data_IF_508076300527
#
_entry.id   IF_508076300527
#
_cell.length_a   1.000
_cell.length_b   1.000
_cell.length_c   1.000
_cell.angle_alpha   90.00
_cell.angle_beta   90.00
_cell.angle_gamma   90.00
#
_symmetry.space_group_name_H-M   'P 1'
#
loop_
_entity.id
_entity.type
_entity.pdbx_description
1 polymer ?
#
# COMPACT_ATOMS: atom_id res chain seq x y z
N UNK A 1 -13.79 -21.78 3.18
CA UNK A 1 -12.43 -23.20 2.55
C UNK A 1 -11.36 -22.31 3.53
N UNK A 2 -10.69 -23.50 4.25
CA UNK A 2 -9.67 -23.03 4.81
C UNK A 2 -8.21 -23.91 3.99
N UNK A 3 -7.71 -22.65 3.87
CA UNK A 3 -5.96 -23.11 3.43
C UNK A 3 -4.86 -23.46 4.07
N UNK A 4 -5.17 -23.11 5.85
CA UNK A 4 -4.17 -23.54 6.36
C UNK A 4 -2.86 -22.68 6.27
N UNK A 5 -1.50 -23.58 6.73
CA UNK A 5 -0.32 -23.30 6.76
C UNK A 5 0.64 -22.80 5.55
N UNK A 6 -0.56 -23.38 4.21
CA UNK A 6 -0.57 -22.94 2.42
C UNK A 6 -0.45 -21.59 2.24
N UNK A 7 -1.55 -21.16 2.94
CA UNK A 7 -2.50 -19.63 2.63
C UNK A 7 -1.17 -18.76 2.67
N UNK A 8 -0.02 -19.03 3.86
CA UNK A 8 1.08 -17.91 2.96
C UNK A 8 2.02 -18.05 1.58
N UNK A 9 2.36 -19.80 1.13
CA UNK A 9 2.07 -19.43 0.10
C UNK A 9 1.91 -18.94 -1.23
N UNK A 10 0.55 -19.68 -1.08
CA UNK A 10 -0.37 -19.07 -1.90
C UNK A 10 -0.29 -17.62 -2.07
N UNK A 11 -0.52 -16.74 -0.67
CA UNK A 11 -0.40 -15.26 -1.14
C UNK A 11 0.72 -14.70 -1.23
N UNK A 12 1.85 -15.53 -1.11
CA UNK A 12 3.50 -14.83 -1.21
C UNK A 12 3.15 -14.76 -3.40
N UNK A 13 3.10 -16.15 -3.71
CA UNK A 13 3.69 -16.70 -4.96
C UNK A 13 2.05 -15.64 -5.25
N UNK A 14 0.76 -15.42 -5.42
CA UNK A 14 -0.63 -14.66 -6.24
C UNK A 14 0.14 -13.28 -6.03
N UNK A 15 1.04 -13.05 -4.92
CA UNK A 15 1.34 -11.61 -5.18
C UNK A 15 2.41 -11.02 -6.14
N UNK A 16 4.00 -11.93 -5.63
CA UNK A 16 4.94 -11.55 -6.31
C UNK A 16 4.49 -11.96 -8.15
N UNK A 17 3.85 -12.71 -8.82
CA UNK A 17 3.57 -13.12 -9.82
C UNK A 17 2.23 -12.30 -10.45
N UNK A 18 1.59 -11.71 -9.55
CA UNK A 18 0.56 -10.47 -9.83
C UNK A 18 -0.36 -11.45 -10.67
N UNK A 19 -1.29 -12.55 -9.87
CA UNK A 19 -1.88 -13.44 -10.70
C UNK A 19 -3.87 -12.77 -10.46
N UNK A 20 -3.60 -12.04 -9.22
CA UNK A 20 -5.22 -11.63 -8.96
C UNK A 20 -5.35 -10.15 -8.96
N UNK A 21 -4.66 -9.25 -10.13
CA UNK A 21 -4.52 -8.18 -10.55
C UNK A 21 -5.62 -8.03 -11.38
N UNK A 22 -6.40 -6.58 -11.67
CA UNK A 22 -7.80 -6.04 -11.86
C UNK A 22 -7.47 -6.56 -13.54
N UNK A 23 -6.47 -6.65 -13.96
CA UNK A 23 -6.02 -6.93 -15.77
C UNK A 23 -6.11 -8.24 -15.68
N UNK A 24 -6.41 -9.53 -14.69
CA UNK A 24 -6.27 -10.56 -14.66
C UNK A 24 -8.08 -11.15 -14.37
N UNK A 25 -8.57 -10.68 -13.42
CA UNK A 25 -9.79 -11.00 -12.74
C UNK A 25 -10.83 -10.10 -12.36
N UNK A 26 -10.24 -8.76 -13.10
CA UNK A 26 -11.36 -7.45 -13.03
C UNK A 26 -11.22 -6.56 -11.88
N UNK A 27 -11.90 -5.75 -11.49
CA UNK A 27 -11.91 -5.43 -10.57
C UNK A 27 -12.82 -5.57 -9.46
N UNK A 28 -12.81 -6.60 -8.94
CA UNK A 28 -13.29 -7.32 -8.05
C UNK A 28 -14.33 -6.73 -6.57
N UNK A 29 -13.46 -5.64 -5.92
CA UNK A 29 -14.13 -4.73 -5.21
C UNK A 29 -15.00 -4.12 -5.69
N UNK A 30 -14.98 -3.25 -6.89
CA UNK A 30 -15.86 -2.28 -7.93
C UNK A 30 -16.83 -3.30 -7.82
N UNK A 31 -16.81 -4.65 -9.00
CA UNK A 31 -17.55 -5.22 -8.75
C UNK A 31 -18.77 -5.66 -7.63
N UNK A 32 -18.37 -6.57 -7.05
CA UNK A 32 -18.72 -7.16 -5.80
C UNK A 32 -19.79 -5.90 -5.40
N UNK A 33 -19.35 -4.52 -5.32
CA UNK A 33 -19.98 -3.15 -4.44
C UNK A 33 -21.41 -3.08 -5.54
N UNK A 34 -20.96 -3.22 -6.76
CA UNK A 34 -22.08 -3.00 -7.91
C UNK A 34 -23.16 -4.49 -7.59
N UNK A 35 -23.01 -5.13 -7.69
CA UNK A 35 -23.69 -6.32 -7.73
C UNK A 35 -24.46 -5.97 -6.32
N UNK A 36 -24.01 -5.93 -4.92
CA UNK A 36 -24.40 -5.84 -3.68
C UNK A 36 -25.35 -7.24 -3.15
N UNK A 37 -24.44 -8.75 -3.56
CA UNK A 37 -24.83 -9.72 -3.40
C UNK A 37 -25.44 -9.96 -1.84
N UNK A 38 -26.59 -11.09 -1.70
CA UNK A 38 -26.80 -11.51 -0.67
C UNK A 38 -26.74 -13.04 -0.22
N UNK A 39 -26.24 -13.68 -1.28
CA UNK A 39 -25.74 -14.61 -1.15
C UNK A 39 -24.14 -15.47 -1.84
N UNK A 40 -23.10 -16.13 -2.03
CA UNK A 40 -22.05 -16.34 -2.27
C UNK A 40 -22.13 -17.22 -4.12
N UNK A 41 -23.72 -17.55 -4.18
CA UNK A 41 -23.85 -18.30 -6.02
C UNK A 41 -24.49 -17.58 -6.44
N UNK A 42 -25.13 -16.10 -5.90
CA UNK A 42 -25.30 -14.61 -6.52
C UNK A 42 -24.47 -14.48 -6.56
N UNK A 43 -23.27 -13.89 -5.83
CA UNK A 43 -21.97 -13.40 -6.85
C UNK A 43 -20.90 -13.68 -7.86
N UNK A 44 -21.06 -15.48 -7.79
CA UNK A 44 -20.09 -16.10 -8.37
C UNK A 44 -21.08 -16.29 -9.73
N UNK A 45 -22.53 -16.42 -9.99
CA UNK A 45 -23.15 -16.09 -10.97
C UNK A 45 -22.95 -14.53 -11.89
N UNK A 46 -23.09 -13.30 -11.13
CA UNK A 46 -23.23 -12.16 -11.59
C UNK A 46 -21.90 -11.92 -11.60
N UNK A 47 -20.89 -12.27 -11.04
CA UNK A 47 -19.49 -12.14 -11.26
C UNK A 47 -19.08 -12.17 -12.83
N UNK A 48 -19.55 -13.65 -13.00
CA UNK A 48 -18.94 -14.22 -14.34
C UNK A 48 -19.93 -13.63 -15.89
N UNK A 49 -20.80 -13.16 -15.19
CA UNK A 49 -21.98 -12.55 -16.36
C UNK A 49 -21.41 -11.34 -16.88
N UNK A 50 -20.88 -10.48 -15.71
CA UNK A 50 -20.62 -8.94 -15.68
C UNK A 50 -18.98 -8.84 -15.92
N UNK A 51 -17.93 -9.29 -15.26
CA UNK A 51 -16.61 -9.19 -15.30
C UNK A 51 -15.94 -9.24 -16.25
N UNK A 52 -15.10 -8.13 -16.71
CA UNK A 52 -13.95 -7.65 -17.75
C UNK A 52 -12.74 -7.45 -16.88
N UNK A 53 -11.56 -8.08 -17.73
CA UNK A 53 -10.43 -7.70 -17.53
C UNK A 53 -10.35 -5.76 -17.60
N UNK A 54 -9.70 -5.43 -16.63
CA UNK A 54 -9.08 -3.71 -16.21
C UNK A 54 -8.13 -3.67 -16.83
N UNK A 55 -7.96 -3.52 -18.45
CA UNK A 55 -6.14 -3.72 -18.93
C UNK A 55 -6.56 -2.95 -20.24
N UNK A 56 -5.59 -3.08 -21.24
CA UNK A 56 -5.72 -2.47 -22.63
C UNK A 56 -6.66 -3.32 -23.52
N UNK A 57 -7.18 -4.22 -23.18
CA UNK A 57 -8.10 -5.15 -23.71
C UNK A 57 -9.12 -5.35 -22.91
N UNK A 58 -10.80 -5.41 -22.69
CA UNK A 58 -11.43 -5.75 -21.72
C UNK A 58 -11.80 -6.92 -22.67
N UNK A 59 -11.36 -8.15 -21.61
CA UNK A 59 -11.70 -9.09 -21.89
C UNK A 59 -12.33 -9.86 -20.81
N UNK A 60 -13.93 -10.34 -21.04
CA UNK A 60 -14.62 -11.10 -20.34
C UNK A 60 -13.94 -12.38 -19.69
N UNK A 61 -13.98 -12.20 -18.19
CA UNK A 61 -13.65 -13.16 -17.42
C UNK A 61 -14.55 -14.47 -17.38
N UNK A 62 -13.90 -15.42 -17.55
CA UNK A 62 -14.71 -17.30 -17.36
C UNK A 62 -14.34 -17.72 -16.28
N UNK A 63 -14.85 -18.82 -15.81
CA UNK A 63 -14.43 -19.63 -14.73
C UNK A 63 -13.01 -20.16 -15.42
N UNK A 64 -12.94 -20.83 -16.35
CA UNK A 64 -11.96 -21.16 -17.43
C UNK A 64 -10.56 -20.47 -17.10
N UNK A 65 -10.72 -18.88 -17.53
CA UNK A 65 -9.39 -18.27 -16.72
C UNK A 65 -8.93 -18.15 -15.24
N UNK A 66 -9.84 -18.50 -14.10
CA UNK A 66 -9.54 -18.40 -13.16
C UNK A 66 -9.11 -19.71 -12.89
N UNK A 67 -9.49 -21.17 -13.60
CA UNK A 67 -8.98 -22.32 -13.23
C UNK A 67 -7.35 -22.18 -14.00
N UNK A 68 -7.55 -21.61 -15.33
CA UNK A 68 -5.78 -21.17 -15.51
C UNK A 68 -5.20 -20.63 -14.39
N UNK A 69 -5.59 -19.39 -14.14
CA UNK A 69 -4.98 -18.72 -12.97
C UNK A 69 -4.39 -19.84 -11.66
N UNK A 70 -4.97 -20.64 -11.43
CA UNK A 70 -4.78 -21.65 -10.35
C UNK A 70 -3.83 -22.59 -10.55
N UNK A 71 -3.75 -22.87 -12.19
CA UNK A 71 -2.76 -23.71 -13.13
C UNK A 71 -1.65 -22.89 -12.70
N UNK A 72 -1.37 -21.73 -12.93
CA UNK A 72 0.13 -20.98 -13.36
C UNK A 72 0.65 -20.88 -11.94
N UNK A 73 -0.54 -20.22 -10.60
CA UNK A 73 -0.28 -20.32 -9.42
C UNK A 73 0.75 -21.56 -8.69
N UNK A 74 -0.17 -22.80 -9.44
CA UNK A 74 0.71 -24.24 -9.06
C UNK A 74 1.61 -24.34 -9.80
N UNK A 75 1.76 -23.86 -10.61
CA UNK A 75 3.16 -24.05 -11.92
C UNK A 75 4.34 -23.01 -10.91
N UNK A 76 4.16 -21.66 -11.14
CA UNK A 76 4.61 -21.14 -10.37
C UNK A 76 5.01 -20.97 -8.63
N UNK A 77 4.53 -21.66 -7.95
CA UNK A 77 5.14 -22.39 -6.79
C UNK A 77 5.62 -23.37 -6.79
N UNK A 78 5.46 -24.75 -7.59
CA UNK A 78 6.28 -25.87 -7.92
C UNK A 78 7.66 -25.86 -8.55
N UNK A 79 7.71 -24.47 -9.41
CA UNK A 79 8.78 -24.89 -10.19
C UNK A 79 10.05 -23.67 -9.92
N UNK A 80 9.43 -22.83 -9.02
CA UNK A 80 10.10 -21.51 -8.55
C UNK A 80 10.26 -21.61 -7.15
N UNK A 81 9.07 -21.28 -6.59
CA UNK A 81 9.30 -20.68 -5.06
C UNK A 81 9.51 -21.70 -4.55
N UNK A 82 9.12 -22.64 -4.37
CA UNK A 82 9.61 -23.77 -3.53
C UNK A 82 11.21 -24.44 -4.23
N UNK A 83 11.55 -24.58 -4.69
CA UNK A 83 13.26 -24.42 -5.47
C UNK A 83 13.98 -23.32 -4.60
N UNK A 84 13.74 -22.22 -5.03
CA UNK A 84 14.31 -20.59 -4.06
C UNK A 84 14.36 -21.12 -3.05
N UNK A 85 13.18 -21.06 -1.84
CA UNK A 85 12.99 -21.24 -1.23
C UNK A 85 13.92 -21.93 -0.07
N UNK A 86 13.51 -23.27 -0.88
CA UNK A 86 14.85 -24.79 -0.15
C UNK A 86 16.06 -24.12 -0.21
N UNK A 87 16.32 -23.90 -1.01
CA UNK A 87 17.72 -23.28 -0.95
C UNK A 87 18.41 -21.84 -0.11
N UNK A 88 17.16 -20.98 -0.28
CA UNK A 88 17.81 -19.98 0.61
C UNK A 88 17.18 -20.55 2.25
N UNK A 89 16.35 -21.75 2.74
CA UNK A 89 16.64 -21.92 4.08
C UNK A 89 17.99 -23.09 4.30
N UNK A 90 18.46 -23.51 2.89
CA UNK A 90 19.60 -24.29 3.13
C UNK A 90 21.21 -23.69 3.42
N UNK A 91 21.35 -22.05 2.54
CA UNK A 91 21.88 -21.56 2.72
C UNK A 91 21.82 -20.05 3.46
N UNK A 92 21.15 -20.32 4.78
CA UNK A 92 20.70 -19.05 5.40
C UNK A 92 21.60 -19.47 6.83
N UNK A 93 22.74 -18.88 7.23
CA UNK A 93 23.40 -19.04 8.13
C UNK A 93 23.23 -17.66 9.50
N UNK A 94 23.21 -17.83 10.64
CA UNK A 94 23.19 -16.99 11.94
C UNK A 94 23.71 -15.76 11.67
N UNK A 95 25.28 -15.67 11.00
CA UNK A 95 25.57 -14.18 10.29
C UNK A 95 24.48 -13.26 9.66
N UNK A 96 23.98 -14.10 8.47
CA UNK A 96 23.01 -13.80 7.48
C UNK A 96 21.25 -12.81 8.91
N UNK A 97 21.42 -13.27 9.40
CA UNK A 97 20.20 -13.27 10.29
C UNK A 97 20.69 -11.66 11.16
N UNK A 98 22.13 -12.18 11.98
CA UNK A 98 22.18 -10.63 12.55
C UNK A 98 22.91 -10.01 11.75
N UNK A 99 22.92 -9.41 10.56
CA UNK A 99 23.59 -9.14 9.52
C UNK A 99 21.93 -8.16 8.93
N UNK A 100 21.41 -9.21 8.95
CA UNK A 100 19.47 -8.80 8.50
C UNK A 100 19.06 -8.07 9.75
N UNK A 101 19.38 -8.22 11.06
CA UNK A 101 18.99 -7.78 12.13
C UNK A 101 20.06 -6.05 12.33
N UNK A 102 21.11 -6.44 12.57
CA UNK A 102 21.63 -4.95 12.42
C UNK A 102 21.00 -3.58 10.89
N UNK A 103 21.14 -4.17 10.03
CA UNK A 103 20.74 -3.72 8.78
C UNK A 103 19.31 -2.92 9.08
N UNK A 104 18.63 -3.89 9.43
CA UNK A 104 17.02 -3.10 10.12
C UNK A 104 17.39 -1.75 10.22
N UNK A 105 17.77 -2.13 11.61
CA UNK A 105 18.33 -1.34 12.67
C UNK A 105 18.85 -0.07 12.50
N UNK A 106 20.33 0.04 11.93
CA UNK A 106 20.71 0.78 12.07
C UNK A 106 20.81 1.58 10.87
N UNK A 107 21.39 0.45 9.65
CA UNK A 107 21.44 1.23 8.20
C UNK A 107 20.06 1.73 7.70
N UNK A 108 19.25 1.11 7.80
CA UNK A 108 17.81 1.67 6.76
C UNK A 108 17.28 2.22 7.53
N UNK A 109 17.41 2.83 9.20
CA UNK A 109 16.56 3.77 9.81
C UNK A 109 17.48 4.88 9.82
N UNK A 110 18.85 4.82 9.90
CA UNK A 110 19.69 6.01 9.18
C UNK A 110 19.47 6.46 7.84
N UNK A 111 19.51 5.70 6.61
CA UNK A 111 19.18 6.13 5.68
C UNK A 111 17.47 6.58 5.19
N UNK A 112 16.44 6.01 5.80
CA UNK A 112 15.48 6.56 5.97
C UNK A 112 15.31 8.07 6.59
N UNK A 113 16.17 8.47 7.68
CA UNK A 113 16.64 9.65 8.34
C UNK A 113 16.88 10.64 7.40
N UNK A 114 17.52 10.18 6.65
CA UNK A 114 18.70 11.35 5.60
C UNK A 114 17.84 11.52 4.80
N UNK A 115 16.97 10.51 4.25
CA UNK A 115 16.23 10.30 2.90
C UNK A 115 15.24 11.61 2.89
N UNK A 116 14.38 11.37 4.57
CA UNK A 116 13.48 12.00 4.99
C UNK A 116 13.98 13.67 4.80
N UNK A 117 14.94 14.11 5.85
CA UNK A 117 15.28 15.07 5.70
C UNK A 117 15.58 15.66 4.43
N UNK A 118 16.08 14.91 3.01
CA UNK A 118 16.28 15.35 2.19
C UNK A 118 15.00 15.91 0.95
N UNK A 119 13.64 15.18 1.24
CA UNK A 119 12.79 15.80 0.43
C UNK A 119 12.55 16.66 1.03
N UNK A 120 12.58 17.12 2.06
CA UNK A 120 11.89 18.52 2.95
C UNK A 120 12.72 19.33 2.48
N UNK A 121 14.57 19.33 3.02
CA UNK A 121 15.32 20.41 3.27
C UNK A 121 15.91 20.88 1.81
N UNK A 122 16.09 19.51 0.67
CA UNK A 122 16.65 19.38 -0.18
C UNK A 122 15.83 19.46 -1.69
N UNK A 123 14.19 19.41 -1.27
CA UNK A 123 13.46 19.34 -2.27
C UNK A 123 12.26 20.80 -2.02
N UNK A 124 12.08 20.30 -0.81
CA UNK A 124 10.07 21.16 -0.83
C UNK A 124 10.70 22.21 -0.47
N UNK A 125 11.87 22.70 0.23
CA UNK A 125 12.69 24.05 0.18
C UNK A 125 12.50 24.82 -0.55
N UNK A 126 13.22 24.06 -1.49
CA UNK A 126 13.72 24.90 -3.25
C UNK A 126 12.35 25.12 -3.96
N UNK A 127 11.41 24.35 -3.86
CA UNK A 127 10.49 24.00 -4.81
C UNK A 127 9.46 25.05 -4.06
N UNK A 128 9.15 25.60 -3.01
CA UNK A 128 8.17 26.23 -2.01
C UNK A 128 8.86 27.40 -1.07
N UNK A 129 10.01 28.41 -1.55
CA UNK A 129 10.44 29.08 -0.45
C UNK A 129 9.82 29.77 -0.12
N UNK A 130 8.58 30.30 0.03
CA UNK A 130 7.54 31.23 1.01
C UNK A 130 7.36 30.38 2.18
N UNK A 131 7.60 29.31 2.02
CA UNK A 131 6.96 27.99 3.32
C UNK A 131 8.22 27.82 4.12
N UNK A 132 7.36 27.94 5.44
CA UNK A 132 8.60 27.63 6.39
C UNK A 132 8.63 25.87 6.75
N UNK A 133 9.54 25.16 6.96
CA UNK A 133 9.43 23.68 6.88
C UNK A 133 9.72 23.42 8.29
N UNK A 134 9.25 22.41 9.45
CA UNK A 134 9.73 22.49 10.75
C UNK A 134 9.57 21.09 10.90
N UNK A 135 10.45 20.10 11.34
CA UNK A 135 10.58 18.96 12.01
C UNK A 135 9.07 18.89 13.04
N UNK A 136 8.15 18.23 13.12
CA UNK A 136 7.22 17.60 14.13
C UNK A 136 7.89 18.07 15.24
N UNK A 137 7.48 18.08 16.50
CA UNK A 137 7.09 17.90 17.68
C UNK A 137 6.68 15.90 18.22
N UNK A 138 7.61 15.34 18.69
CA UNK A 138 7.68 14.16 18.94
C UNK A 138 5.78 13.77 19.45
N UNK A 139 5.09 14.45 20.04
CA UNK A 139 3.71 14.44 20.26
C UNK A 139 3.17 14.45 18.98
N UNK A 140 3.21 15.12 17.94
CA UNK A 140 2.88 14.84 16.50
C UNK A 140 2.72 14.13 15.81
N UNK A 141 4.27 13.72 15.78
CA UNK A 141 5.01 13.04 14.91
C UNK A 141 4.30 11.59 15.45
N UNK A 142 4.25 11.00 17.11
CA UNK A 142 4.08 9.80 17.07
C UNK A 142 2.39 9.20 17.28
N UNK A 143 1.88 10.54 17.34
CA UNK A 143 -0.25 10.44 17.43
C UNK A 143 -0.61 10.63 16.07
N UNK A 144 -0.04 11.81 15.20
CA UNK A 144 -0.64 12.25 14.24
C UNK A 144 0.35 11.30 12.57
N UNK A 145 1.09 10.59 13.08
CA UNK A 145 1.69 10.68 11.53
C UNK A 145 2.17 11.22 11.11
N UNK A 146 2.80 12.54 11.33
CA UNK A 146 2.92 14.18 10.55
C UNK A 146 4.39 14.42 11.01
N UNK A 147 5.39 13.68 9.89
CA UNK A 147 7.08 13.77 10.29
C UNK A 147 7.30 15.69 9.97
N UNK A 148 6.64 16.30 9.04
CA UNK A 148 7.27 17.63 9.16
C UNK A 148 6.06 18.62 9.43
N UNK A 149 5.74 19.49 10.09
CA UNK A 149 4.54 20.96 9.80
C UNK A 149 5.41 22.01 8.57
N UNK A 150 5.01 22.37 7.49
CA UNK A 150 4.86 23.83 6.48
C UNK A 150 3.93 24.78 7.43
N UNK A 151 4.58 26.04 7.49
CA UNK A 151 3.93 27.21 7.45
C UNK A 151 3.81 28.16 6.28
N UNK A 152 2.92 28.93 6.28
CA UNK A 152 2.45 30.09 5.28
C UNK A 152 1.67 30.90 6.05
N UNK A 153 3.01 32.28 6.77
CA UNK A 153 1.98 32.84 7.52
C UNK A 153 1.98 32.31 8.62
N UNK A 154 0.42 32.74 9.27
CA UNK A 154 -0.35 31.99 9.98
C UNK A 154 -0.85 30.62 9.88
N UNK A 155 -0.83 30.29 8.68
CA UNK A 155 -1.29 29.12 8.79
C UNK A 155 -0.38 27.64 8.25
N UNK A 156 -1.07 26.68 8.53
CA UNK A 156 -0.27 25.23 9.09
C UNK A 156 -0.88 24.20 8.19
N UNK A 157 0.06 23.26 8.00
CA UNK A 157 0.15 21.61 7.01
C UNK A 157 1.27 20.99 7.34
N UNK A 158 0.54 19.62 7.63
CA UNK A 158 1.15 18.27 8.24
C UNK A 158 1.61 17.69 6.82
N UNK A 159 2.74 17.17 6.70
CA UNK A 159 3.29 16.11 6.17
C UNK A 159 3.77 15.10 6.36
N UNK A 160 3.60 13.94 5.62
CA UNK A 160 3.80 12.93 6.12
C UNK A 160 4.73 12.39 4.51
N UNK A 161 6.13 11.48 5.24
CA UNK A 161 7.24 11.22 3.94
C UNK A 161 6.88 10.22 3.82
N UNK A 162 6.56 9.17 2.72
CA UNK A 162 7.38 7.26 2.70
C UNK A 162 7.79 7.38 1.50
N UNK A 163 8.76 6.52 1.92
CA UNK A 163 9.30 6.21 0.47
C UNK A 163 8.05 5.41 -0.92
N UNK A 164 8.52 5.56 -1.76
CA UNK A 164 7.57 4.91 -3.36
C UNK A 164 7.46 3.08 -3.05
N UNK A 165 7.91 2.51 -2.43
CA UNK A 165 8.35 1.46 -2.24
C UNK A 165 7.27 0.75 -0.87
N UNK A 166 6.77 1.67 -0.12
CA UNK A 166 5.60 1.57 0.29
C UNK A 166 4.29 1.04 0.22
N UNK A 167 4.47 1.93 -1.62
CA UNK A 167 3.59 0.90 -2.36
C UNK A 167 2.81 -0.21 -2.66
N UNK A 168 4.04 -0.75 -2.97
CA UNK A 168 4.19 -2.31 -3.08
C UNK A 168 4.21 -3.45 -2.03
N UNK A 169 3.89 -2.96 -0.87
CA UNK A 169 3.96 -3.97 0.28
C UNK A 169 2.90 -3.68 1.47
N UNK A 170 2.08 -2.55 0.90
CA UNK A 170 0.82 -1.71 1.60
C UNK A 170 -0.35 -2.40 0.74
N UNK A 171 -1.19 -3.07 0.90
CA UNK A 171 -2.53 -3.05 0.60
C UNK A 171 -3.71 -2.03 1.01
N UNK A 172 -4.62 -1.35 -0.27
CA UNK A 172 -5.40 -0.23 0.63
C UNK A 172 -5.10 0.60 1.33
N UNK A 173 -4.60 1.72 1.42
CA UNK A 173 -4.21 2.69 2.00
C UNK A 173 -5.92 3.40 2.88
N UNK A 174 -5.92 3.04 3.69
CA UNK A 174 -7.00 4.28 4.63
C UNK A 174 -6.29 5.09 5.81
N UNK A 175 -6.57 5.79 5.68
CA UNK A 175 -6.23 6.78 6.50
C UNK A 175 -6.16 6.05 7.88
N UNK A 176 -5.26 6.33 8.92
CA UNK A 176 -5.44 5.62 10.02
C UNK A 176 -6.40 6.09 11.24
N UNK A 177 -7.08 5.28 11.76
CA UNK A 177 -8.53 5.63 12.39
C UNK A 177 -7.83 7.33 13.20
N UNK A 178 -6.79 7.21 13.85
CA UNK A 178 -5.74 7.77 14.72
C UNK A 178 -6.01 9.11 13.91
N UNK A 179 -5.27 9.06 12.75
CA UNK A 179 -5.06 10.46 11.65
C UNK A 179 -6.42 11.10 11.58
N UNK A 180 -7.57 10.57 11.79
CA UNK A 180 -9.16 10.55 11.51
C UNK A 180 -9.33 11.73 12.70
N UNK A 181 -8.68 11.66 13.52
CA UNK A 181 -8.96 11.72 14.95
C UNK A 181 -8.08 13.85 15.59
N UNK A 182 -6.82 13.40 14.84
CA UNK A 182 -6.36 14.54 15.00
C UNK A 182 -6.60 15.78 13.97
N UNK A 183 -7.18 15.68 12.66
CA UNK A 183 -7.98 16.29 11.67
C UNK A 183 -8.70 17.43 12.92
N UNK A 184 -9.76 16.40 13.47
CA UNK A 184 -11.01 17.25 13.71
C UNK A 184 -10.71 18.13 15.32
N UNK A 185 -8.97 17.99 15.81
CA UNK A 185 -9.02 18.42 16.95
C UNK A 185 -8.14 19.62 16.74
N UNK A 186 -7.35 19.54 15.94
CA UNK A 186 -6.28 20.77 15.28
C UNK A 186 -6.60 21.38 13.87
N UNK A 187 -7.82 21.13 13.03
CA UNK A 187 -7.93 21.87 11.33
C UNK A 187 -6.58 22.02 10.72
N UNK A 188 -5.85 20.99 10.66
CA UNK A 188 -4.56 20.65 9.39
C UNK A 188 -4.96 20.13 8.15
N UNK A 189 -4.80 20.83 7.22
CA UNK A 189 -4.41 20.14 5.91
C UNK A 189 -3.33 18.76 5.92
N UNK A 190 -3.30 18.12 5.50
CA UNK A 190 -2.04 16.71 5.52
C UNK A 190 -1.79 16.74 3.96
N UNK A 191 -0.84 16.56 3.33
CA UNK A 191 -0.19 16.52 2.45
C UNK A 191 0.89 14.94 2.30
N UNK A 192 0.48 14.02 1.17
CA UNK A 192 1.64 12.95 1.35
C UNK A 192 2.25 12.86 0.28
N UNK A 193 3.51 13.15 0.49
CA UNK A 193 4.60 13.00 -0.28
C UNK A 193 5.34 11.57 -0.93
N UNK A 194 5.66 11.37 -2.01
CA UNK A 194 6.34 10.17 -2.83
C UNK A 194 7.21 10.86 -2.78
N UNK A 195 8.83 9.99 -2.68
CA UNK A 195 10.08 10.46 -2.42
C UNK A 195 10.77 10.21 -3.85
N UNK A 196 10.42 11.64 -4.92
CA UNK A 196 11.31 11.65 -6.34
C UNK A 196 11.64 12.88 -6.20
N UNK A 197 13.29 12.94 -6.44
CA UNK A 197 13.39 14.43 -6.39
C UNK A 197 13.52 15.23 -7.84
N UNK A 198 13.05 14.80 -8.75
CA UNK A 198 11.94 15.21 -9.75
C UNK A 198 10.45 15.01 -10.20
N UNK A 199 10.07 14.31 -8.73
CA UNK A 199 8.44 14.52 -9.39
C UNK A 199 7.94 14.51 -8.28
N UNK A 200 7.83 15.34 -7.27
CA UNK A 200 7.12 15.71 -6.15
C UNK A 200 5.79 15.38 -6.68
N UNK A 201 4.97 14.70 -6.55
CA UNK A 201 3.11 14.39 -6.32
C UNK A 201 2.74 14.62 -5.28
N UNK A 202 2.50 15.98 -4.93
CA UNK A 202 1.59 16.14 -3.93
C UNK A 202 0.42 15.25 -4.11
N UNK A 203 -0.21 14.36 -3.66
CA UNK A 203 -1.70 13.95 -3.92
C UNK A 203 -2.77 15.02 -2.84
N UNK A 204 -3.66 16.03 -3.39
CA UNK A 204 -4.69 16.09 -2.36
C UNK A 204 -5.30 15.35 -2.15
N UNK A 205 -5.08 15.02 -0.67
CA UNK A 205 -6.90 13.80 -0.44
C UNK A 205 -8.28 15.03 -0.71
N UNK A 206 -9.06 14.46 -1.24
CA UNK A 206 -10.47 14.90 -1.44
C UNK A 206 -11.00 15.01 0.26
N UNK A 207 -11.55 16.45 -0.03
CA UNK A 207 -12.30 17.10 1.24
C UNK A 207 -13.40 16.10 1.63
N UNK A 208 -13.27 15.77 3.13
CA UNK A 208 -14.40 15.19 3.59
C UNK A 208 -15.38 15.86 4.11
N UNK A 209 -16.07 16.06 2.77
CA UNK A 209 -17.65 16.43 2.99
C UNK A 209 -18.63 15.51 3.37
N UNK A 210 -19.90 15.92 4.59
CA UNK A 210 -20.21 14.76 5.49
C UNK A 210 -21.45 13.72 5.09
N UNK A 211 -20.60 13.44 3.82
CA UNK A 211 -21.16 12.18 3.43
C UNK A 211 -20.27 10.91 2.47
N UNK A 212 -19.36 10.65 3.60
CA UNK A 212 -18.45 10.04 2.70
C UNK A 212 -17.97 8.29 4.07
N UNK A 213 -19.43 7.54 3.60
CA UNK A 213 -19.03 6.09 4.48
C UNK A 213 -17.96 5.49 4.13
N UNK A 214 -17.23 5.46 4.68
CA UNK A 214 -16.09 4.02 4.62
C UNK A 214 -16.68 2.74 5.65
N UNK A 215 -16.67 1.69 4.91
CA UNK A 215 -16.80 0.38 5.85
C UNK A 215 -15.34 -0.17 6.31
N UNK A 216 -15.53 -0.56 7.74
CA UNK A 216 -14.20 -1.24 7.82
C UNK A 216 -14.76 -2.89 7.44
N UNK A 217 -13.54 -3.75 6.51
CA UNK A 217 -13.86 -5.18 6.75
C UNK A 217 -12.27 -5.89 7.14
N UNK A 218 -11.57 -6.34 7.81
CA UNK A 218 -12.51 -7.16 9.07
C UNK A 218 -11.38 -7.69 10.14
N UNK A 219 -11.22 -7.67 11.08
CA UNK A 219 -10.53 -8.59 12.40
C UNK A 219 -9.19 -8.69 11.87
#
# INVERSE_FOLDING_TARGET
MDFGKKEKVLNYACQTYHLSRPNKVGAVMELIRQCQPSTIDEWEQWYFENAFTAGKRNLKVTPADLKELGERLFEKITTIVIPDWQEAFRSLTLKDCEDYIHNLTINRTFDGYLREKSVVNDGLVKIFPNVVFVESPAELDHSGDVDYMGYVGEKAFGIQVKPITARSNFGNYSPSERMKAIFTAHGFFFSHLSNQPKNSRCQRMPFWGESTQWFSSGK
#
